data_IF_203646694446
#
_entry.id   IF_203646694446
#
_cell.length_a   1.000
_cell.length_b   1.000
_cell.length_c   1.000
_cell.angle_alpha   90.00
_cell.angle_beta   90.00
_cell.angle_gamma   90.00
#
_symmetry.space_group_name_H-M   'P 1'
#
loop_
_entity.id
_entity.type
_entity.pdbx_description
1 polymer ?
#
# COMPACT_ATOMS: atom_id res chain seq x y z
N UNK A 1 5.10 -10.22 -19.12
CA UNK A 1 5.32 -9.45 -19.47
C UNK A 1 5.84 -7.97 -18.40
N UNK A 2 4.76 -7.13 -19.10
CA UNK A 2 5.03 -5.56 -17.62
C UNK A 2 5.14 -6.05 -16.38
N UNK A 3 4.17 -6.71 -16.22
CA UNK A 3 3.25 -6.92 -14.39
C UNK A 3 4.87 -7.79 -14.01
N UNK A 4 4.93 -8.60 -14.85
CA UNK A 4 5.96 -9.97 -14.50
C UNK A 4 7.10 -9.47 -14.15
N UNK A 5 7.82 -8.14 -14.38
CA UNK A 5 8.87 -7.68 -14.52
C UNK A 5 8.68 -6.77 -13.31
N UNK A 6 7.12 -6.04 -13.11
CA UNK A 6 7.48 -5.38 -11.67
C UNK A 6 7.49 -6.16 -10.52
N UNK A 7 6.67 -7.24 -10.62
CA UNK A 7 6.95 -8.51 -9.34
C UNK A 7 8.25 -8.87 -8.98
N UNK A 8 8.95 -8.77 -10.90
CA UNK A 8 10.37 -9.36 -9.95
C UNK A 8 11.43 -8.37 -9.56
N UNK A 9 11.25 -7.41 -10.34
CA UNK A 9 12.09 -6.04 -9.54
C UNK A 9 11.45 -6.22 -7.97
N UNK A 10 10.69 -6.06 -7.45
CA UNK A 10 10.05 -5.78 -6.24
C UNK A 10 10.69 -7.26 -5.19
N UNK A 11 10.39 -8.21 -5.82
CA UNK A 11 11.38 -9.73 -5.42
C UNK A 11 12.74 -9.40 -5.13
N UNK A 12 13.61 -9.12 -6.10
CA UNK A 12 14.82 -8.89 -6.03
C UNK A 12 15.32 -7.63 -4.97
N UNK A 13 14.45 -7.01 -5.00
CA UNK A 13 14.62 -5.74 -4.20
C UNK A 13 14.61 -6.22 -2.23
N UNK A 14 13.09 -7.11 -2.16
CA UNK A 14 13.02 -7.40 -1.16
C UNK A 14 14.22 -8.52 -0.47
N UNK A 15 14.68 -9.41 -1.51
CA UNK A 15 15.96 -10.44 -1.53
C UNK A 15 17.48 -9.14 -0.91
N UNK A 16 17.57 -8.54 -1.60
CA UNK A 16 18.83 -7.46 -1.86
C UNK A 16 18.74 -6.82 -0.28
N UNK A 17 17.70 -6.58 0.24
CA UNK A 17 17.48 -5.80 1.69
C UNK A 17 17.38 -7.07 3.07
N UNK A 18 17.35 -8.17 2.30
CA UNK A 18 17.36 -9.25 3.92
C UNK A 18 16.15 -9.00 4.13
N UNK A 19 14.93 -8.61 3.35
CA UNK A 19 13.69 -8.98 3.91
C UNK A 19 12.97 -10.30 3.85
N UNK A 20 12.80 -10.92 4.85
CA UNK A 20 11.61 -11.96 4.53
C UNK A 20 10.53 -11.66 4.50
N UNK A 21 10.14 -12.77 3.50
CA UNK A 21 8.61 -12.62 2.98
C UNK A 21 8.08 -13.69 1.75
N UNK A 22 6.48 -14.03 2.33
CA UNK A 22 5.99 -15.08 1.32
C UNK A 22 5.41 -14.56 0.34
N UNK A 23 4.94 -15.36 -1.05
CA UNK A 23 4.52 -14.82 -1.69
C UNK A 23 3.35 -16.01 -2.31
N UNK A 24 1.92 -15.09 -2.24
CA UNK A 24 0.81 -15.93 -3.16
C UNK A 24 0.95 -15.39 -4.25
N UNK A 25 0.73 -15.95 -5.04
CA UNK A 25 0.26 -15.98 -6.85
C UNK A 25 -1.30 -16.07 -6.99
N UNK A 26 -2.34 -15.48 -7.29
CA UNK A 26 -3.57 -15.36 -7.60
C UNK A 26 -3.63 -14.59 -9.21
N UNK A 27 -5.17 -14.99 -9.35
CA UNK A 27 -5.79 -14.05 -10.73
C UNK A 27 -5.74 -12.76 -10.18
N UNK A 28 -5.66 -11.81 -11.58
CA UNK A 28 -5.40 -10.62 -11.24
C UNK A 28 -7.00 -10.40 -10.36
N UNK A 29 -7.11 -9.53 -9.19
CA UNK A 29 -8.04 -9.02 -8.38
C UNK A 29 -7.67 -7.26 -8.18
N UNK A 30 -8.85 -6.69 -8.15
CA UNK A 30 -9.11 -5.34 -8.59
C UNK A 30 -10.09 -4.45 -7.10
N UNK A 31 -10.39 -5.78 -5.78
CA UNK A 31 -10.87 -5.02 -5.11
C UNK A 31 -11.25 -5.77 -4.06
N UNK A 32 -11.53 -5.54 -3.12
CA UNK A 32 -11.32 -6.68 -1.58
C UNK A 32 -12.36 -7.89 -1.79
N UNK A 33 -13.89 -7.46 -2.26
CA UNK A 33 -14.43 -8.69 -3.18
C UNK A 33 -14.00 -9.70 -3.77
N UNK A 34 -12.69 -9.06 -5.06
CA UNK A 34 -12.62 -10.11 -5.43
C UNK A 34 -11.31 -11.05 -4.62
N UNK A 35 -10.75 -9.94 -4.12
CA UNK A 35 -9.60 -10.60 -3.09
C UNK A 35 -10.30 -12.04 -2.14
N UNK A 36 -11.34 -11.47 -1.61
CA UNK A 36 -12.34 -12.06 -0.70
C UNK A 36 -12.38 -13.60 -1.37
N UNK A 37 -12.69 -13.93 -2.59
CA UNK A 37 -12.56 -15.14 -3.26
C UNK A 37 -11.29 -15.92 -3.44
N UNK A 38 -10.39 -15.28 -3.32
CA UNK A 38 -8.83 -15.81 -3.27
C UNK A 38 -8.57 -16.51 -1.81
N UNK A 39 -8.42 -17.62 -2.22
CA UNK A 39 -7.92 -18.40 -0.64
C UNK A 39 -6.14 -17.72 -0.49
N UNK A 40 -6.58 -16.94 0.64
CA UNK A 40 -4.97 -16.49 1.26
C UNK A 40 -4.35 -17.22 3.04
N UNK A 41 -3.15 -16.88 2.78
CA UNK A 41 -2.33 -17.77 3.69
C UNK A 41 -2.86 -17.05 5.41
N UNK A 42 -2.83 -15.62 5.08
CA UNK A 42 -2.66 -14.63 6.21
C UNK A 42 -3.98 -13.69 5.84
N UNK A 43 -5.48 -14.01 6.23
CA UNK A 43 -6.40 -13.40 5.27
C UNK A 43 -6.73 -11.85 6.30
N UNK A 44 -6.44 -11.72 7.93
CA UNK A 44 -6.39 -11.15 8.40
C UNK A 44 -5.01 -9.59 8.19
N UNK A 45 -4.50 -10.42 7.18
CA UNK A 45 -3.21 -9.12 7.26
C UNK A 45 -3.47 -8.42 5.43
N UNK A 46 -4.43 -8.80 5.02
CA UNK A 46 -4.65 -7.94 3.99
C UNK A 46 -4.85 -6.88 4.05
N UNK A 47 -4.14 -5.88 2.87
CA UNK A 47 -4.43 -4.43 3.14
C UNK A 47 -5.02 -4.09 1.78
N UNK A 48 -5.94 -2.94 2.42
CA UNK A 48 -6.77 -2.04 1.57
C UNK A 48 -6.14 -0.61 1.59
N UNK A 49 -5.35 -0.32 0.26
CA UNK A 49 -4.46 1.09 0.09
C UNK A 49 -5.76 2.14 -1.04
N UNK A 50 -5.55 3.22 0.00
CA UNK A 50 -6.34 4.59 -0.18
C UNK A 50 -5.39 5.37 -0.94
N UNK A 51 -5.32 5.73 -2.14
CA UNK A 51 -4.18 7.08 -2.32
C UNK A 51 -4.96 8.23 -2.92
N UNK A 52 -4.86 8.71 -1.63
CA UNK A 52 -5.65 10.45 -1.81
C UNK A 52 -4.70 11.33 -1.72
N UNK A 53 -5.58 12.70 -2.09
CA UNK A 53 -4.27 13.92 -1.98
C UNK A 53 -5.73 15.49 -1.33
N UNK A 54 -4.79 16.38 -1.35
CA UNK A 54 -5.95 17.36 -1.11
C UNK A 54 -6.14 18.05 -2.02
N UNK A 55 -6.80 19.03 -1.68
CA UNK A 55 -7.98 20.29 -2.38
C UNK A 55 -6.92 20.78 -3.11
N UNK A 56 -5.84 21.01 -3.25
CA UNK A 56 -4.88 21.92 -3.47
C UNK A 56 -4.18 21.03 -4.62
N UNK A 57 -4.22 19.94 -4.22
CA UNK A 57 -2.77 18.87 -5.38
C UNK A 57 -1.71 18.93 -4.91
N UNK A 58 -1.51 19.55 -3.58
CA UNK A 58 -0.02 19.62 -3.29
C UNK A 58 0.48 18.32 -2.44
N UNK A 59 -0.52 17.87 -1.48
CA UNK A 59 -0.25 17.02 -0.42
C UNK A 59 -0.56 15.67 -1.09
N UNK A 60 0.21 13.87 -1.02
CA UNK A 60 -0.48 13.02 -1.50
C UNK A 60 -0.33 12.28 -0.53
N UNK A 61 -1.21 11.09 -0.25
CA UNK A 61 -1.35 10.25 1.38
C UNK A 61 -1.61 9.07 0.48
N UNK A 62 -0.83 8.12 1.04
CA UNK A 62 -1.39 6.49 0.60
C UNK A 62 -1.71 5.80 2.47
N UNK A 63 -2.91 5.57 2.39
CA UNK A 63 -3.82 5.06 3.69
C UNK A 63 -4.40 3.68 3.67
N UNK A 64 -3.27 3.08 4.00
CA UNK A 64 -3.12 1.57 4.20
C UNK A 64 -4.03 0.84 5.44
N UNK A 65 -5.03 0.49 5.51
CA UNK A 65 -5.65 -0.41 6.73
C UNK A 65 -5.91 -1.37 6.38
N UNK A 66 -6.44 -2.54 7.31
CA UNK A 66 -7.13 -4.13 7.11
C UNK A 66 -7.97 -3.60 6.36
N UNK A 67 -8.25 -4.90 5.61
CA UNK A 67 -8.71 -4.32 4.65
C UNK A 67 -10.30 -4.85 4.90
N UNK A 68 -10.96 -5.07 5.86
CA UNK A 68 -12.36 -5.15 6.55
C UNK A 68 -12.36 -3.90 6.78
N UNK A 69 -11.83 -2.82 7.25
CA UNK A 69 -11.62 -1.45 7.76
C UNK A 69 -12.29 -0.53 6.78
N UNK A 70 -13.32 0.37 7.44
CA UNK A 70 -13.67 1.53 6.22
C UNK A 70 -13.00 2.97 6.57
N UNK A 71 -12.52 3.67 5.56
CA UNK A 71 -11.93 4.51 5.75
C UNK A 71 -13.19 6.07 5.97
N UNK A 72 -12.95 6.77 6.45
CA UNK A 72 -14.35 8.08 6.66
C UNK A 72 -12.71 8.98 6.20
N UNK A 73 -13.24 9.64 4.97
CA UNK A 73 -11.91 10.79 4.62
C UNK A 73 -12.37 11.58 5.29
N UNK A 74 -13.33 12.10 5.68
CA UNK A 74 -13.85 13.51 6.16
C UNK A 74 -13.23 13.62 7.53
N UNK A 75 -13.54 12.38 8.64
CA UNK A 75 -13.09 12.16 9.90
C UNK A 75 -11.35 11.65 9.56
N UNK A 76 -10.76 11.64 8.69
CA UNK A 76 -9.80 11.14 8.64
C UNK A 76 -8.96 12.51 8.32
N UNK A 77 -9.43 13.27 7.45
CA UNK A 77 -8.71 15.03 7.29
C UNK A 77 -8.93 15.83 8.56
N UNK A 78 -9.61 15.35 9.15
CA UNK A 78 -10.08 16.20 10.65
C UNK A 78 -8.95 15.89 12.00
N UNK A 79 -9.23 13.97 12.08
CA UNK A 79 -8.09 13.84 12.95
C UNK A 79 -7.09 14.35 12.87
N UNK A 80 -6.35 14.67 11.72
CA UNK A 80 -5.09 14.76 11.14
C UNK A 80 -5.05 16.12 11.16
N UNK A 81 -5.50 16.84 11.16
CA UNK A 81 -5.50 18.39 10.18
C UNK A 81 -5.42 18.75 9.00
N UNK A 82 -5.77 18.00 8.31
CA UNK A 82 -5.41 18.23 7.11
C UNK A 82 -6.28 18.43 6.13
N UNK A 83 -6.49 19.22 4.93
CA UNK A 83 -7.06 19.77 4.35
C UNK A 83 -8.42 18.81 3.69
N UNK A 84 -9.40 19.15 3.28
CA UNK A 84 -10.23 17.93 2.44
C UNK A 84 -9.61 17.70 1.45
N UNK A 85 -9.70 15.89 1.55
CA UNK A 85 -9.17 14.42 0.65
C UNK A 85 -10.11 14.29 0.16
N UNK A 86 -9.25 13.76 -1.46
CA UNK A 86 -10.27 13.40 -2.76
C UNK A 86 -9.37 12.00 -3.27
N UNK A 87 -9.93 11.22 -3.42
CA UNK A 87 -9.05 10.27 -4.84
C UNK A 87 -8.32 10.68 -5.47
N UNK A 88 -7.00 10.23 -5.36
CA UNK A 88 -5.89 11.00 -6.57
C UNK A 88 -6.85 10.28 -8.06
N UNK A 89 -6.38 10.98 -8.96
CA UNK A 89 -6.74 10.24 -10.48
C UNK A 89 -5.72 8.84 -10.89
N UNK A 90 -6.61 8.48 -11.68
CA UNK A 90 -5.33 7.46 -12.40
C UNK A 90 -4.61 7.54 -13.32
N UNK A 91 -4.78 9.19 -13.08
CA UNK A 91 -3.34 9.95 -13.60
C UNK A 91 -2.41 10.25 -12.81
N UNK A 92 -2.99 10.34 -11.82
CA UNK A 92 -1.63 11.20 -10.68
C UNK A 92 -1.31 10.02 -10.42
N UNK A 93 -2.00 8.91 -10.10
CA UNK A 93 -1.23 7.32 -9.52
C UNK A 93 -0.28 7.11 -10.85
N UNK A 94 -0.69 7.08 -11.64
CA UNK A 94 0.34 6.81 -12.93
C UNK A 94 1.55 7.69 -12.91
N UNK A 95 1.47 8.58 -12.38
CA UNK A 95 2.70 9.78 -12.67
C UNK A 95 3.63 9.37 -11.47
N UNK A 96 3.13 9.62 -10.23
CA UNK A 96 3.53 9.50 -9.09
C UNK A 96 3.79 8.44 -8.54
N UNK A 97 3.13 7.31 -8.28
CA UNK A 97 3.33 5.44 -8.23
C UNK A 97 4.08 4.97 -9.15
N UNK A 98 3.62 5.44 -10.11
CA UNK A 98 3.81 4.01 -11.73
C UNK A 98 2.92 2.94 -11.44
N UNK A 99 1.64 3.25 -10.71
CA UNK A 99 0.44 2.24 -10.80
C UNK A 99 -0.61 2.36 -11.42
N UNK A 100 -1.19 1.30 -11.71
CA UNK A 100 -2.66 1.55 -12.42
C UNK A 100 -3.94 1.19 -11.31
N UNK A 101 -4.96 1.77 -11.43
CA UNK A 101 -6.05 1.57 -10.31
C UNK A 101 -6.43 -0.29 -10.51
N UNK A 102 -6.74 -0.52 -9.29
CA UNK A 102 -6.33 -1.62 -8.69
C UNK A 102 -5.17 -2.42 -8.42
N UNK A 103 -4.21 -2.10 -8.88
CA UNK A 103 -2.75 -2.46 -8.17
C UNK A 103 -2.16 -1.61 -7.54
N UNK A 104 -3.27 -0.34 -6.36
CA UNK A 104 -2.29 0.12 -5.79
C UNK A 104 -2.02 -0.23 -4.63
N UNK A 105 -0.32 -0.32 -3.71
CA UNK A 105 0.29 -0.98 -3.36
C UNK A 105 1.58 0.30 -2.04
N UNK A 106 1.76 0.07 -1.39
CA UNK A 106 2.71 0.67 -0.48
C UNK A 106 3.97 0.42 -1.03
N UNK A 107 4.16 -0.59 -2.50
CA UNK A 107 5.62 -1.16 -2.59
C UNK A 107 5.80 0.36 -4.28
N UNK A 108 4.38 0.89 -4.55
CA UNK A 108 4.50 1.72 -5.40
C UNK A 108 4.92 3.18 -4.82
N UNK A 109 5.12 3.29 -3.32
CA UNK A 109 6.01 4.37 -3.21
C UNK A 109 7.66 4.09 -3.36
N UNK A 110 7.83 3.06 -3.87
CA UNK A 110 9.28 3.10 -4.03
C UNK A 110 9.56 3.98 -5.58
N UNK A 111 8.84 4.05 -6.01
CA UNK A 111 8.83 4.88 -7.54
C UNK A 111 8.55 6.04 -7.34
N UNK A 112 8.53 7.07 -5.82
CA UNK A 112 7.90 8.51 -5.65
C UNK A 112 9.04 8.68 -5.43
N UNK A 113 10.08 9.29 -6.71
CA UNK A 113 11.23 9.89 -6.50
C UNK A 113 11.27 11.28 -5.52
N UNK A 114 10.12 12.25 -6.13
CA UNK A 114 10.40 13.35 -5.17
C UNK A 114 10.04 12.98 -3.75
N UNK A 115 9.13 11.90 -3.56
CA UNK A 115 8.71 11.61 -2.00
C UNK A 115 7.65 12.97 -1.23
N UNK A 116 6.76 12.81 -2.86
CA UNK A 116 5.61 13.29 -2.47
C UNK A 116 4.59 12.77 -1.61
N UNK A 117 4.49 11.44 -1.66
CA UNK A 117 3.43 10.98 -0.98
C UNK A 117 3.79 10.58 0.74
N UNK A 118 2.98 10.91 1.44
CA UNK A 118 3.10 10.31 2.76
C UNK A 118 2.21 9.30 3.09
N UNK A 119 3.10 8.38 4.05
CA UNK A 119 2.39 7.26 4.11
C UNK A 119 1.51 7.13 5.26
N UNK A 120 0.83 6.35 5.42
CA UNK A 120 -0.37 6.15 6.72
C UNK A 120 -0.58 4.74 7.02
N UNK A 121 -0.06 3.73 7.61
CA UNK A 121 -0.43 2.42 8.00
C UNK A 121 -0.80 2.45 9.04
N UNK A 122 -2.05 1.37 9.02
CA UNK A 122 -3.12 1.00 10.63
C UNK A 122 -2.29 0.24 11.31
N UNK A 123 -2.37 0.61 12.46
CA UNK A 123 -1.93 0.17 13.41
C UNK A 123 -2.03 -1.29 14.17
N UNK A 124 -3.40 -1.49 13.18
CA UNK A 124 -3.66 -3.04 13.34
C UNK A 124 -2.70 -3.94 12.61
N UNK A 125 -2.27 -3.40 11.59
CA UNK A 125 -1.06 -4.35 11.57
C UNK A 125 0.23 -4.77 12.18
N UNK A 126 0.57 -4.28 13.25
CA UNK A 126 1.47 -4.55 14.67
C UNK A 126 0.94 -5.51 15.11
N UNK A 127 -0.38 -6.34 15.60
CA UNK A 127 -0.86 -6.92 16.07
C UNK A 127 -1.25 -7.76 15.33
N UNK A 128 -0.88 -9.26 16.53
CA UNK A 128 -0.79 -10.63 16.36
C UNK A 128 0.29 -11.10 15.54
N UNK A 129 0.55 -11.52 14.65
CA UNK A 129 1.43 -12.11 13.59
C UNK A 129 2.38 -10.46 12.75
N UNK A 130 1.91 -9.21 13.31
CA UNK A 130 2.60 -8.18 12.90
C UNK A 130 2.79 -8.46 11.27
N UNK A 131 2.05 -8.87 10.42
CA UNK A 131 1.96 -8.80 8.85
C UNK A 131 1.11 -8.47 8.58
N UNK A 132 1.48 -8.08 6.94
CA UNK A 132 0.89 -7.34 6.11
C UNK A 132 0.91 -7.64 4.39
N UNK A 133 -0.28 -7.57 3.66
CA UNK A 133 -0.21 -8.32 2.64
C UNK A 133 -0.37 -7.15 1.74
N UNK A 134 0.46 -7.26 0.59
CA UNK A 134 0.79 -6.16 -0.30
C UNK A 134 0.77 -6.82 -1.86
N UNK A 135 0.67 -6.20 -2.75
CA UNK A 135 0.83 -6.35 -4.39
C UNK A 135 2.18 -5.63 -4.38
N UNK A 136 2.85 -6.40 -5.21
CA UNK A 136 4.52 -6.28 -6.11
C UNK A 136 4.24 -5.92 -7.06
N UNK A 137 3.61 -4.62 -6.83
CA UNK A 137 3.32 -3.20 -7.98
C UNK A 137 2.23 -4.20 -8.81
N UNK A 138 2.02 -5.64 -8.88
CA UNK A 138 0.99 -6.26 -9.89
C UNK A 138 -0.32 -6.81 -9.11
N UNK A 139 -1.15 -6.64 -9.76
CA UNK A 139 -2.37 -7.39 -9.19
C UNK A 139 -2.61 -9.18 -9.18
N UNK A 140 -1.47 -9.86 -9.49
CA UNK A 140 -1.70 -11.14 -9.70
C UNK A 140 -0.82 -11.70 -8.63
N UNK A 141 -0.10 -11.13 -7.57
CA UNK A 141 0.47 -11.94 -6.55
C UNK A 141 0.30 -10.91 -4.92
N UNK A 142 0.12 -11.37 -4.05
CA UNK A 142 0.17 -11.01 -2.66
C UNK A 142 1.68 -11.05 -1.90
N UNK A 143 2.41 -10.60 -1.76
CA UNK A 143 3.45 -10.65 -1.02
C UNK A 143 3.30 -10.22 0.50
N UNK A 144 3.50 -11.04 1.58
CA UNK A 144 3.11 -10.79 3.09
C UNK A 144 4.56 -10.76 3.61
N UNK A 145 4.80 -9.89 4.36
CA UNK A 145 5.96 -9.42 5.22
C UNK A 145 5.48 -8.95 6.43
N UNK A 146 6.80 -8.76 7.35
CA UNK A 146 6.12 -8.07 8.71
C UNK A 146 5.77 -6.67 8.48
N UNK A 147 4.74 -6.36 9.38
CA UNK A 147 4.81 -4.79 8.83
C UNK A 147 5.46 -3.43 9.73
N UNK A 148 6.59 -3.90 10.38
CA UNK A 148 7.63 -3.24 10.75
C UNK A 148 8.81 -3.42 9.73
N UNK A 149 8.71 -4.39 8.84
CA UNK A 149 9.92 -4.29 7.64
C UNK A 149 9.45 -3.37 6.71
N UNK A 150 7.55 -3.00 6.57
CA UNK A 150 7.84 -2.72 5.61
C UNK A 150 7.87 -1.08 6.22
N UNK A 151 7.32 -0.43 7.17
CA UNK A 151 7.58 0.26 7.96
C UNK A 151 8.93 1.11 7.78
N UNK A 152 10.07 0.52 8.23
CA UNK A 152 11.33 0.74 8.20
C UNK A 152 11.61 1.02 5.59
N UNK A 153 11.30 0.38 5.30
CA UNK A 153 11.95 -0.18 3.70
C UNK A 153 11.28 0.80 3.72
N UNK A 154 9.95 1.51 3.76
CA UNK A 154 9.52 2.86 2.76
C UNK A 154 10.21 3.94 3.58
N UNK A 155 10.68 4.33 5.28
CA UNK A 155 11.07 5.50 5.97
C UNK A 155 12.85 5.47 5.03
N UNK A 156 13.52 4.20 5.08
CA UNK A 156 14.55 4.29 4.10
C UNK A 156 14.57 4.81 2.67
N UNK A 157 13.43 4.70 2.03
CA UNK A 157 13.41 5.15 0.84
C UNK A 157 13.01 6.77 1.04
N UNK A 158 12.67 6.99 2.28
CA UNK A 158 12.66 8.61 2.25
C UNK A 158 10.97 9.40 2.53
N UNK A 159 10.55 8.52 2.09
CA UNK A 159 8.74 8.46 2.73
C UNK A 159 8.70 8.89 4.25
N UNK A 160 7.03 9.93 4.37
CA UNK A 160 7.32 9.96 5.67
C UNK A 160 6.10 8.96 5.66
N UNK A 161 6.35 8.26 7.17
CA UNK A 161 5.49 6.85 7.61
C UNK A 161 4.72 7.47 8.95
N UNK A 162 3.64 7.21 8.97
CA UNK A 162 2.84 7.43 10.16
C UNK A 162 2.14 6.08 10.57
N UNK A 163 2.13 5.29 11.97
CA UNK A 163 1.41 4.32 12.43
C UNK A 163 0.35 5.32 13.14
N UNK A 164 -1.05 4.66 12.81
CA UNK A 164 -2.14 5.19 13.23
C UNK A 164 -3.37 4.40 13.49
N UNK A 165 -3.94 4.61 14.34
CA UNK A 165 -5.57 4.35 14.74
C UNK A 165 -6.76 4.37 14.00
N UNK A 166 -7.12 3.19 12.98
CA UNK A 166 -8.58 3.57 12.23
C UNK A 166 -9.51 3.04 12.62
#
# INVERSE_FOLDING_TARGET
LEGGYEQDRTYEFLKSKGIEHEITEHEAVFNMEELDAVELPYPDADAKNLFVRDDKKKNYYLITVKGNKRVDLKAFRKAHELRPLSFASAEELADIMKLIPGAVTPFGLLNDEEKRVQFYMDKGFFDGHGSIGCHPNDNTATVWLSAKALQSLIEENGNTVWVIEV
#
